data_IF_948297830380
#
_entry.id   IF_948297830380
#
_cell.length_a   1.000
_cell.length_b   1.000
_cell.length_c   1.000
_cell.angle_alpha   90.00
_cell.angle_beta   90.00
_cell.angle_gamma   90.00
#
_symmetry.space_group_name_H-M   'P 1'
#
loop_
_entity.id
_entity.type
_entity.pdbx_description
1 polymer ?
#
# COMPACT_ATOMS: atom_id res chain seq x y z
N UNK A 1 -7.52 -25.95 6.18
CA UNK A 1 -6.17 -26.45 5.72
C UNK A 1 -6.15 -25.37 4.80
N UNK A 2 -5.16 -24.44 4.73
CA UNK A 2 -5.05 -23.76 3.60
C UNK A 2 -4.19 -24.57 2.24
N UNK A 3 -4.80 -24.60 1.58
CA UNK A 3 -4.42 -25.38 0.68
C UNK A 3 -2.97 -23.97 -0.07
N UNK A 4 -1.82 -24.50 -0.67
CA UNK A 4 -0.81 -24.31 -0.74
C UNK A 4 -1.19 -23.54 -2.06
N UNK A 5 -1.62 -22.70 -2.65
CA UNK A 5 -2.28 -22.37 -4.09
C UNK A 5 -1.11 -21.64 -4.75
N UNK A 6 -1.36 -21.66 -5.89
CA UNK A 6 -0.59 -20.72 -7.08
C UNK A 6 -1.19 -19.07 -6.63
N UNK A 7 -2.59 -19.16 -6.55
CA UNK A 7 -3.23 -18.35 -6.63
C UNK A 7 -4.73 -18.23 -6.27
N UNK A 8 -5.20 -16.92 -6.20
CA UNK A 8 -7.01 -17.32 -5.58
C UNK A 8 -7.77 -17.77 -6.53
N UNK A 9 -8.80 -18.53 -6.17
CA UNK A 9 -9.78 -18.89 -7.56
C UNK A 9 -10.38 -17.39 -7.85
N UNK A 10 -10.36 -16.24 -7.55
CA UNK A 10 -11.10 -15.20 -7.47
C UNK A 10 -10.31 -14.19 -9.03
N UNK A 11 -8.70 -14.16 -7.97
CA UNK A 11 -8.23 -13.60 -9.09
C UNK A 11 -7.24 -14.07 -10.21
N UNK A 12 -7.32 -15.28 -10.41
CA UNK A 12 -7.59 -16.38 -11.33
C UNK A 12 -8.36 -16.52 -12.38
N UNK A 13 -9.47 -16.43 -12.39
CA UNK A 13 -10.54 -15.91 -13.05
C UNK A 13 -11.13 -14.75 -13.52
N UNK A 14 -10.33 -12.97 -13.06
CA UNK A 14 -10.00 -12.66 -13.72
C UNK A 14 -9.40 -11.78 -14.48
N UNK A 15 -8.01 -12.44 -14.22
CA UNK A 15 -7.19 -12.73 -14.95
C UNK A 15 -7.32 -12.90 -16.23
N UNK A 16 -8.32 -14.77 -16.10
CA UNK A 16 -8.09 -15.13 -17.29
C UNK A 16 -9.32 -14.92 -18.43
N UNK A 17 -10.22 -13.73 -17.87
CA UNK A 17 -10.84 -12.76 -18.44
C UNK A 17 -10.34 -10.99 -18.86
N UNK A 18 -8.90 -11.12 -18.78
CA UNK A 18 -8.13 -10.08 -18.91
C UNK A 18 -7.58 -9.97 -20.07
N UNK A 19 -8.15 -8.85 -21.04
CA UNK A 19 -7.29 -8.28 -22.00
C UNK A 19 -6.08 -8.06 -21.81
N UNK A 20 -5.47 -7.38 -20.93
CA UNK A 20 -4.20 -7.09 -20.83
C UNK A 20 -3.11 -8.72 -20.65
N UNK A 21 -3.79 -9.70 -19.71
CA UNK A 21 -2.58 -10.77 -19.80
C UNK A 21 -2.89 -11.54 -21.20
N UNK A 22 -4.21 -11.38 -21.91
CA UNK A 22 -4.14 -12.26 -23.40
C UNK A 22 -3.05 -11.33 -23.92
N UNK A 23 -2.95 -9.85 -24.55
CA UNK A 23 -2.35 -9.37 -25.52
C UNK A 23 -1.04 -8.86 -25.27
N UNK A 24 -0.33 -9.76 -23.94
CA UNK A 24 0.86 -9.21 -23.58
C UNK A 24 1.96 -10.35 -23.96
N UNK A 25 2.79 -10.27 -24.92
CA UNK A 25 3.87 -11.42 -25.27
C UNK A 25 4.28 -12.33 -23.72
N UNK A 26 4.82 -11.65 -22.89
CA UNK A 26 5.24 -12.20 -21.63
C UNK A 26 4.55 -12.85 -20.54
N UNK A 27 3.15 -12.75 -21.38
CA UNK A 27 2.85 -13.48 -20.42
C UNK A 27 1.82 -14.43 -20.94
N UNK A 28 2.36 -14.86 -22.01
CA UNK A 28 1.36 -16.23 -22.49
C UNK A 28 1.77 -17.83 -22.00
N UNK A 29 3.45 -17.64 -21.40
CA UNK A 29 3.35 -18.72 -20.72
C UNK A 29 2.47 -18.92 -19.04
N UNK A 30 2.32 -17.65 -19.04
CA UNK A 30 1.72 -17.55 -17.86
C UNK A 30 0.22 -18.08 -17.30
N UNK A 31 -0.50 -17.34 -18.61
CA UNK A 31 -1.84 -17.50 -18.76
C UNK A 31 -2.10 -19.47 -18.60
N UNK A 32 -1.19 -20.22 -19.16
CA UNK A 32 -1.37 -21.71 -19.44
C UNK A 32 -1.47 -22.02 -17.29
N UNK A 33 -1.14 -21.40 -16.84
CA UNK A 33 -0.93 -21.79 -15.00
C UNK A 33 -2.18 -21.06 -14.59
N UNK A 34 -3.10 -20.23 -15.16
CA UNK A 34 -4.83 -19.84 -14.87
C UNK A 34 -5.61 -20.58 -15.34
N UNK A 35 -5.16 -21.56 -16.50
CA UNK A 35 -6.51 -22.93 -16.69
C UNK A 35 -7.11 -23.27 -15.54
N UNK A 36 -6.25 -24.13 -14.54
CA UNK A 36 -6.92 -25.00 -13.65
C UNK A 36 -6.22 -24.19 -12.09
N UNK A 37 -6.44 -25.05 -11.13
CA UNK A 37 -6.04 -24.85 -9.58
C UNK A 37 -4.41 -25.70 -10.13
N UNK A 38 -3.66 -24.77 -9.72
CA UNK A 38 -2.18 -25.22 -9.19
C UNK A 38 -1.66 -25.06 -8.35
N UNK A 39 -0.85 -25.54 -7.65
CA UNK A 39 -0.36 -25.77 -5.85
C UNK A 39 1.12 -25.24 -6.67
N UNK A 40 1.47 -24.53 -5.55
CA UNK A 40 2.67 -23.95 -5.58
C UNK A 40 4.27 -24.94 -6.04
N UNK A 41 3.64 -26.29 -5.28
CA UNK A 41 5.10 -27.73 -5.65
C UNK A 41 4.57 -27.83 -6.99
N UNK A 42 3.57 -27.69 -7.66
CA UNK A 42 3.61 -28.36 -9.08
C UNK A 42 4.37 -27.49 -10.07
N UNK A 43 4.58 -26.33 -10.02
CA UNK A 43 4.84 -25.39 -10.71
C UNK A 43 6.21 -25.00 -10.63
N UNK A 44 7.33 -24.73 -11.99
CA UNK A 44 8.46 -24.74 -11.98
C UNK A 44 8.72 -23.24 -11.02
N UNK A 45 10.18 -23.09 -10.87
CA UNK A 45 10.80 -21.81 -9.87
C UNK A 45 10.47 -20.56 -10.97
N UNK A 46 11.15 -20.76 -11.91
CA UNK A 46 10.66 -19.78 -12.66
C UNK A 46 9.66 -19.20 -13.13
N UNK A 47 8.74 -20.38 -12.76
CA UNK A 47 6.32 -19.80 -13.02
C UNK A 47 6.70 -19.21 -12.30
N UNK A 48 7.00 -19.89 -10.88
CA UNK A 48 6.50 -19.38 -9.33
C UNK A 48 7.24 -17.60 -9.19
N UNK A 49 8.28 -17.57 -9.49
CA UNK A 49 9.10 -16.40 -9.25
C UNK A 49 8.40 -15.54 -9.97
N UNK A 50 7.62 -15.43 -11.62
CA UNK A 50 6.69 -14.32 -12.21
C UNK A 50 5.83 -14.42 -11.00
N UNK A 51 5.18 -15.33 -10.85
CA UNK A 51 3.82 -14.98 -10.38
C UNK A 51 3.70 -14.45 -8.82
N UNK A 52 4.31 -14.11 -8.52
CA UNK A 52 5.12 -12.99 -7.25
C UNK A 52 4.17 -11.74 -7.39
N UNK A 53 4.57 -11.18 -8.69
CA UNK A 53 3.93 -10.20 -9.14
C UNK A 53 2.41 -10.15 -9.33
N UNK A 54 1.37 -11.52 -9.02
CA UNK A 54 -0.04 -11.28 -9.99
C UNK A 54 -0.84 -10.32 -8.96
N UNK A 55 -0.27 -10.14 -8.02
CA UNK A 55 -1.34 -8.74 -8.00
C UNK A 55 -1.40 -7.41 -8.59
N UNK A 56 0.12 -7.21 -9.30
CA UNK A 56 0.22 -5.53 -10.33
C UNK A 56 -0.66 -6.54 -11.60
N UNK A 57 -0.88 -7.52 -12.03
CA UNK A 57 -1.88 -7.87 -13.08
C UNK A 57 -2.96 -8.16 -12.96
N UNK A 58 -3.59 -8.72 -11.86
CA UNK A 58 -4.87 -8.18 -11.01
C UNK A 58 -5.16 -6.61 -11.26
N UNK A 59 -4.81 -5.99 -10.56
CA UNK A 59 -5.12 -4.28 -10.69
C UNK A 59 -4.90 -3.71 -12.02
N UNK A 60 -4.30 -3.98 -13.04
CA UNK A 60 -4.14 -3.89 -14.19
C UNK A 60 -5.66 -4.49 -14.72
N UNK A 61 -5.89 -5.92 -14.41
CA UNK A 61 -7.01 -6.62 -15.28
C UNK A 61 -8.17 -5.74 -14.86
N UNK A 62 -8.52 -5.04 -13.23
CA UNK A 62 -9.69 -4.93 -12.68
C UNK A 62 -9.59 -3.75 -13.60
N UNK A 63 -8.75 -2.48 -13.80
CA UNK A 63 -9.10 -1.33 -14.84
C UNK A 63 -9.45 -1.62 -15.88
N UNK A 64 -10.02 -2.66 -16.35
CA UNK A 64 -10.48 -2.81 -17.86
C UNK A 64 -12.14 -3.12 -17.46
N UNK A 65 -12.53 -3.40 -16.35
CA UNK A 65 -13.64 -3.73 -15.83
C UNK A 65 -14.60 -2.25 -15.78
N UNK A 66 -16.11 -2.08 -15.84
CA UNK A 66 -16.44 -1.12 -15.61
C UNK A 66 -17.80 -1.62 -15.39
N UNK A 67 -19.06 -1.10 -14.40
CA UNK A 67 -20.36 -1.44 -14.34
C UNK A 67 -20.93 -1.39 -16.02
N UNK A 68 -21.76 -1.55 -16.21
CA UNK A 68 -22.78 -2.13 -16.91
C UNK A 68 -23.68 -1.02 -17.42
N UNK A 69 -23.48 0.18 -18.52
CA UNK A 69 -24.28 1.40 -18.36
C UNK A 69 -26.00 0.89 -17.92
N UNK A 70 -26.94 1.86 -17.46
CA UNK A 70 -27.71 1.28 -17.09
C UNK A 70 -28.33 0.56 -16.17
N UNK A 71 -28.32 -0.99 -16.40
CA UNK A 71 -28.45 -1.81 -15.34
C UNK A 71 -27.57 -2.89 -14.68
N UNK A 72 -26.50 -2.16 -14.42
CA UNK A 72 -25.62 -2.73 -13.67
C UNK A 72 -25.74 -3.66 -12.54
N UNK A 73 -26.77 -3.44 -11.80
CA UNK A 73 -27.38 -4.44 -10.54
C UNK A 73 -28.94 -4.82 -10.91
N UNK A 74 -28.44 -5.98 -10.73
CA UNK A 74 -29.90 -7.05 -11.72
C UNK A 74 -30.22 -7.75 -10.21
N UNK A 75 -31.57 -7.55 -10.36
CA UNK A 75 -32.72 -8.74 -8.97
C UNK A 75 -33.03 -9.87 -10.09
N UNK A 76 -33.20 -10.97 -9.12
CA UNK A 76 -33.72 -12.71 -9.67
C UNK A 76 -34.72 -12.60 -10.77
N UNK A 77 -35.76 -11.53 -11.29
CA UNK A 77 -36.63 -11.47 -11.67
C UNK A 77 -36.08 -11.51 -13.59
N UNK A 78 -34.98 -11.01 -14.03
CA UNK A 78 -34.37 -11.07 -15.19
C UNK A 78 -33.47 -12.72 -15.55
N UNK A 79 -33.54 -13.10 -16.34
CA UNK A 79 -32.81 -14.52 -16.96
C UNK A 79 -31.37 -14.13 -17.40
N UNK A 80 -30.42 -13.83 -16.45
CA UNK A 80 -29.35 -13.87 -16.85
C UNK A 80 -28.35 -14.45 -18.11
N UNK A 81 -27.99 -13.90 -19.22
CA UNK A 81 -27.34 -14.69 -19.99
C UNK A 81 -26.26 -15.87 -20.02
N UNK A 82 -25.57 -15.20 -18.80
CA UNK A 82 -24.33 -16.16 -18.21
C UNK A 82 -24.44 -17.20 -17.44
N UNK A 83 -25.75 -17.66 -17.24
CA UNK A 83 -26.43 -18.58 -16.09
C UNK A 83 -26.53 -18.63 -14.46
N UNK A 84 -26.89 -19.48 -13.59
CA UNK A 84 -26.92 -18.34 -12.31
C UNK A 84 -25.85 -18.99 -11.75
N UNK A 85 -24.51 -18.59 -11.84
CA UNK A 85 -23.53 -19.07 -11.05
C UNK A 85 -22.45 -17.15 -11.38
N UNK A 86 -21.67 -17.22 -10.62
CA UNK A 86 -21.40 -15.94 -10.72
C UNK A 86 -19.69 -16.29 -11.23
N UNK A 87 -19.19 -15.53 -12.33
CA UNK A 87 -18.21 -16.01 -13.34
C UNK A 87 -16.78 -16.14 -12.63
N UNK A 88 -17.07 -15.03 -11.30
CA UNK A 88 -15.18 -14.75 -10.21
C UNK A 88 -14.94 -16.42 -9.35
N UNK A 89 -16.50 -16.47 -8.90
CA UNK A 89 -16.43 -17.38 -7.40
C UNK A 89 -16.89 -18.67 -8.27
N UNK A 90 -17.49 -18.89 -8.92
CA UNK A 90 -18.56 -20.25 -9.40
C UNK A 90 -19.84 -20.13 -8.25
N UNK A 91 -19.63 -19.44 -7.17
CA UNK A 91 -20.61 -19.77 -6.05
C UNK A 91 -22.60 -19.31 -7.11
N UNK A 92 -23.46 -20.31 -6.46
CA UNK A 92 -24.75 -19.93 -7.03
C UNK A 92 -25.21 -18.46 -7.04
N UNK A 93 -25.27 -17.00 -8.06
CA UNK A 93 -25.68 -16.17 -8.13
C UNK A 93 -27.02 -15.85 -7.14
N UNK A 94 -26.62 -15.07 -5.80
CA UNK A 94 -27.88 -14.27 -5.06
C UNK A 94 -28.76 -13.64 -5.88
N UNK A 95 -29.77 -13.05 -4.91
CA UNK A 95 -30.74 -12.28 -5.41
C UNK A 95 -30.12 -10.64 -6.35
N UNK A 96 -28.94 -11.17 -5.62
CA UNK A 96 -28.01 -9.23 -6.12
C UNK A 96 -26.99 -9.95 -6.88
N UNK A 97 -26.90 -9.66 -8.34
CA UNK A 97 -25.93 -9.57 -9.67
C UNK A 97 -25.75 -8.72 -9.70
N UNK A 98 -24.63 -8.55 -10.20
CA UNK A 98 -23.83 -7.47 -10.51
C UNK A 98 -23.14 -7.64 -12.28
N UNK A 99 -23.75 -6.67 -13.19
CA UNK A 99 -22.85 -7.17 -14.61
C UNK A 99 -22.12 -5.74 -14.57
N UNK A 100 -20.84 -6.57 -15.61
CA UNK A 100 -19.92 -5.34 -15.48
C UNK A 100 -19.68 -5.81 -17.08
N UNK A 101 -18.24 -4.65 -17.72
CA UNK A 101 -18.69 -4.49 -19.05
C UNK A 101 -16.87 -4.28 -18.63
N UNK A 102 -16.42 -4.56 -20.14
CA UNK A 102 -14.89 -4.52 -20.66
C UNK A 102 -14.35 -3.36 -21.43
N UNK A 103 -13.85 -2.60 -20.90
CA UNK A 103 -13.93 -0.88 -21.51
C UNK A 103 -13.32 -1.49 -23.22
N UNK A 104 -12.20 -2.66 -22.87
CA UNK A 104 -12.06 -2.60 -24.13
C UNK A 104 -12.55 -3.33 -25.10
N UNK A 105 -12.80 -4.71 -24.74
CA UNK A 105 -12.95 -5.87 -25.61
C UNK A 105 -14.68 -5.71 -25.54
N UNK A 106 -15.36 -4.98 -25.14
CA UNK A 106 -17.12 -5.45 -24.63
C UNK A 106 -17.54 -6.48 -24.03
N UNK A 107 -16.69 -7.34 -23.64
CA UNK A 107 -17.03 -8.45 -23.16
C UNK A 107 -17.88 -8.19 -22.09
N UNK A 108 -19.31 -9.09 -21.57
CA UNK A 108 -20.06 -8.99 -20.60
C UNK A 108 -19.72 -9.99 -19.29
N UNK A 109 -19.84 -9.76 -18.29
CA UNK A 109 -19.73 -10.76 -17.19
C UNK A 109 -20.58 -10.67 -16.45
N UNK A 110 -21.52 -11.79 -15.31
CA UNK A 110 -22.27 -11.07 -14.49
C UNK A 110 -21.88 -11.89 -12.53
N UNK A 111 -21.83 -11.38 -12.15
CA UNK A 111 -20.63 -11.47 -10.81
C UNK A 111 -21.75 -12.00 -9.56
N UNK A 112 -21.23 -12.01 -8.79
CA UNK A 112 -22.16 -11.36 -7.11
C UNK A 112 -21.53 -10.20 -6.51
N UNK A 113 -22.70 -9.97 -5.74
CA UNK A 113 -21.97 -8.39 -5.13
C UNK A 113 -20.92 -9.09 -4.18
N UNK A 114 -20.56 -10.46 -3.50
CA UNK A 114 -19.82 -10.38 -2.84
C UNK A 114 -18.42 -10.08 -3.22
N UNK A 115 -18.50 -10.06 -5.38
CA UNK A 115 -17.25 -10.11 -5.97
C UNK A 115 -16.88 -9.20 -6.39
N UNK A 116 -17.82 -7.93 -6.34
CA UNK A 116 -17.53 -6.48 -7.12
C UNK A 116 -16.15 -5.92 -6.60
N UNK A 117 -15.27 -6.10 -5.23
CA UNK A 117 -14.42 -5.62 -4.84
C UNK A 117 -13.40 -6.58 -6.12
N UNK A 118 -13.29 -7.65 -6.29
CA UNK A 118 -11.99 -8.80 -7.01
C UNK A 118 -12.45 -8.00 -8.55
N UNK A 119 -13.15 -7.31 -8.79
CA UNK A 119 -13.29 -7.32 -10.22
C UNK A 119 -13.62 -5.54 -10.72
N UNK A 120 -13.99 -4.69 -9.24
CA UNK A 120 -13.69 -3.35 -9.95
C UNK A 120 -12.66 -2.93 -9.16
N UNK A 121 -11.78 -1.46 -9.67
CA UNK A 121 -10.86 -0.70 -9.02
C UNK A 121 -11.99 0.38 -7.71
N UNK A 122 -11.42 -0.19 -7.25
CA UNK A 122 -11.96 0.51 -5.75
C UNK A 122 -12.15 2.05 -6.05
N UNK A 123 -13.22 2.63 -6.39
CA UNK A 123 -13.25 3.96 -6.14
C UNK A 123 -14.58 3.85 -5.45
N UNK A 124 -14.17 4.91 -4.05
CA UNK A 124 -14.74 4.56 -2.77
C UNK A 124 -16.46 4.47 -2.06
N UNK A 125 -17.13 4.79 -3.45
CA UNK A 125 -18.84 4.67 -3.49
C UNK A 125 -19.38 3.49 -3.60
N UNK A 126 -18.43 2.40 -4.34
CA UNK A 126 -19.63 1.35 -4.49
C UNK A 126 -19.27 0.16 -3.27
N UNK A 127 -20.29 0.17 -2.85
CA UNK A 127 -21.10 -0.99 -1.62
C UNK A 127 -22.53 -1.24 -1.82
N UNK A 128 -23.28 -0.06 -2.52
CA UNK A 128 -24.51 -0.22 -2.69
C UNK A 128 -25.28 0.04 -3.75
N UNK A 129 -26.35 -0.49 -4.34
CA UNK A 129 -26.64 -0.03 -5.52
C UNK A 129 -27.40 1.36 -5.32
N UNK A 130 -26.55 1.96 -6.44
CA UNK A 130 -27.40 3.37 -6.62
C UNK A 130 -28.43 3.72 -7.48
N UNK A 131 -29.92 4.07 -6.68
CA UNK A 131 -31.17 4.14 -7.56
C UNK A 131 -30.52 5.37 -8.99
N UNK A 132 -31.59 5.32 -9.93
CA UNK A 132 -30.79 6.34 -11.30
C UNK A 132 -30.65 7.74 -10.35
N UNK A 133 -31.51 7.98 -9.74
CA UNK A 133 -31.78 9.78 -8.96
C UNK A 133 -30.30 9.53 -8.21
N UNK A 134 -30.17 8.58 -7.76
CA UNK A 134 -29.02 8.11 -6.24
C UNK A 134 -27.29 8.76 -7.64
N UNK A 135 -27.49 7.86 -8.37
CA UNK A 135 -26.52 7.56 -9.57
C UNK A 135 -26.10 9.33 -10.43
N UNK A 136 -27.44 10.13 -10.57
CA UNK A 136 -27.35 11.08 -10.90
C UNK A 136 -27.04 12.38 -9.89
N UNK A 137 -27.03 12.19 -8.74
CA UNK A 137 -26.35 12.93 -7.19
C UNK A 137 -24.89 13.14 -7.31
N UNK A 138 -24.80 11.00 -7.47
CA UNK A 138 -23.33 10.99 -7.38
C UNK A 138 -22.30 11.67 -8.44
N UNK A 139 -22.60 11.77 -9.57
CA UNK A 139 -22.37 12.24 -11.12
C UNK A 139 -22.03 13.98 -10.64
N UNK A 140 -23.07 14.66 -10.07
CA UNK A 140 -22.91 15.89 -9.82
C UNK A 140 -22.39 16.33 -8.42
N UNK A 141 -22.15 15.08 -7.55
CA UNK A 141 -21.02 15.47 -6.53
C UNK A 141 -19.50 15.10 -7.03
N UNK A 142 -19.60 14.68 -7.96
CA UNK A 142 -18.15 14.55 -8.30
C UNK A 142 -17.99 16.01 -8.99
N UNK A 143 -18.37 16.32 -9.91
CA UNK A 143 -18.37 17.58 -10.51
C UNK A 143 -18.32 18.82 -9.78
N UNK A 144 -19.06 18.84 -8.60
CA UNK A 144 -19.23 19.99 -7.72
C UNK A 144 -18.23 20.23 -6.63
N UNK A 145 -17.57 19.02 -6.18
CA UNK A 145 -16.57 18.67 -4.69
C UNK A 145 -15.88 17.85 -4.99
N UNK A 146 -15.49 17.52 -6.34
CA UNK A 146 -14.13 16.93 -6.83
C UNK A 146 -12.91 16.83 -5.32
N UNK A 147 -12.54 17.31 -4.48
CA UNK A 147 -11.81 17.58 -3.12
C UNK A 147 -11.88 16.69 -2.55
N UNK A 148 -13.21 16.60 -2.05
CA UNK A 148 -13.60 15.79 -1.06
C UNK A 148 -13.68 14.49 -1.75
N UNK A 149 -14.29 14.24 -3.19
CA UNK A 149 -14.04 12.58 -3.79
C UNK A 149 -12.21 12.24 -3.71
N UNK A 150 -11.32 13.28 -4.08
CA UNK A 150 -9.74 13.33 -3.84
C UNK A 150 -9.24 12.86 -2.02
N UNK A 151 -10.05 13.27 -1.64
CA UNK A 151 -9.89 13.06 -0.46
C UNK A 151 -9.90 11.81 0.46
N UNK A 152 -11.10 10.97 -0.41
CA UNK A 152 -11.53 9.45 -0.10
C UNK A 152 -10.56 8.66 -1.13
N UNK A 153 -10.83 8.98 -1.96
CA UNK A 153 -9.81 7.61 -3.57
C UNK A 153 -8.06 7.96 -2.95
N UNK A 154 -8.23 9.43 -2.54
CA UNK A 154 -5.74 9.47 -2.80
C UNK A 154 -6.19 10.39 -1.06
N UNK A 155 -5.59 9.35 -0.49
CA UNK A 155 -5.68 9.50 1.04
C UNK A 155 -3.86 10.12 1.07
N UNK A 156 -4.02 11.43 1.48
CA UNK A 156 -2.29 12.30 1.77
C UNK A 156 -1.07 11.10 2.19
N UNK A 157 -1.73 10.42 3.05
CA UNK A 157 -0.25 9.41 3.64
C UNK A 157 0.47 8.61 2.70
N UNK A 158 -0.56 8.54 1.04
CA UNK A 158 -0.37 8.25 -0.12
C UNK A 158 0.88 8.94 -0.85
N UNK A 159 1.18 9.62 -0.50
CA UNK A 159 2.23 11.05 -1.53
C UNK A 159 2.98 11.05 -0.37
N UNK A 160 2.93 10.24 1.09
CA UNK A 160 4.27 11.08 2.01
C UNK A 160 5.16 9.80 0.98
N UNK A 161 6.78 10.53 1.46
CA UNK A 161 7.78 9.84 1.35
C UNK A 161 8.43 9.29 2.80
N UNK A 162 7.66 10.03 3.86
CA UNK A 162 7.95 9.20 5.13
C UNK A 162 7.24 8.54 5.45
N UNK A 163 7.20 7.75 6.46
CA UNK A 163 6.09 7.24 7.62
C UNK A 163 5.51 8.38 8.36
N UNK A 164 4.41 8.27 8.51
CA UNK A 164 3.37 9.45 9.32
C UNK A 164 3.51 9.06 10.98
N UNK A 165 3.38 9.84 11.55
CA UNK A 165 2.71 9.84 12.95
C UNK A 165 1.42 8.97 13.02
N UNK A 166 1.45 8.18 13.85
CA UNK A 166 -0.36 7.79 14.45
C UNK A 166 -1.66 8.64 14.34
N UNK A 167 -0.58 10.32 14.90
CA UNK A 167 -1.79 10.97 15.30
C UNK A 167 -2.61 11.26 13.79
N UNK A 168 -1.64 11.36 13.04
CA UNK A 168 -1.87 12.19 11.30
C UNK A 168 -2.70 10.96 10.76
N UNK A 169 -2.07 9.93 10.73
CA UNK A 169 -3.11 8.90 10.26
C UNK A 169 -4.26 8.35 10.88
N UNK A 170 -4.80 8.90 12.39
CA UNK A 170 -6.10 8.85 12.56
C UNK A 170 -6.83 9.67 12.30
N UNK A 171 -6.40 11.09 12.45
CA UNK A 171 -6.66 11.99 11.91
C UNK A 171 -7.04 12.39 10.58
N UNK A 172 -6.59 11.95 9.07
CA UNK A 172 -6.10 11.78 8.01
C UNK A 172 -8.02 10.38 8.10
N UNK A 173 -7.65 9.35 8.53
CA UNK A 173 -8.70 7.86 8.84
C UNK A 173 -10.53 9.11 8.84
N UNK A 174 -9.94 9.83 9.76
CA UNK A 174 -11.47 10.32 10.65
C UNK A 174 -12.14 11.50 9.48
N UNK A 175 -11.11 12.20 8.30
CA UNK A 175 -11.21 12.87 8.03
C UNK A 175 -12.26 12.25 6.43
N UNK A 176 -11.43 11.07 6.01
CA UNK A 176 -11.74 10.01 5.00
C UNK A 176 -13.58 9.72 5.60
N UNK A 177 -13.60 9.58 6.73
CA UNK A 177 -14.70 8.75 7.08
C UNK A 177 -16.13 9.87 7.33
N UNK A 178 -15.67 11.14 7.36
CA UNK A 178 -16.52 12.08 7.46
C UNK A 178 -17.15 12.84 5.91
N UNK A 179 -16.00 12.65 5.38
CA UNK A 179 -15.83 12.60 3.75
C UNK A 179 -16.95 11.91 3.07
N UNK A 180 -16.73 10.62 3.26
CA UNK A 180 -17.84 8.97 3.17
C UNK A 180 -19.34 9.40 3.52
N UNK A 181 -19.30 9.78 4.72
CA UNK A 181 -20.35 10.04 5.38
C UNK A 181 -21.31 10.97 5.13
N UNK A 182 -20.81 12.44 4.76
CA UNK A 182 -21.13 13.06 3.65
C UNK A 182 -21.69 13.23 2.61
N UNK A 183 -21.17 12.47 1.42
CA UNK A 183 -21.23 11.68 0.44
C UNK A 183 -22.46 10.79 0.53
N UNK A 184 -22.47 9.99 1.31
CA UNK A 184 -23.66 9.00 1.87
C UNK A 184 -25.06 9.95 2.63
N UNK A 185 -24.48 10.88 2.94
CA UNK A 185 -25.90 11.56 3.32
C UNK A 185 -26.67 12.26 1.99
N UNK A 186 -25.80 12.63 0.72
CA UNK A 186 -25.90 13.56 0.12
C UNK A 186 -26.76 12.64 -1.26
N UNK A 187 -26.43 11.14 -1.61
CA UNK A 187 -26.74 10.42 -2.41
C UNK A 187 -28.06 10.08 -2.10
N UNK A 188 -28.02 10.08 -0.64
CA UNK A 188 -29.44 9.62 0.26
C UNK A 188 -30.71 10.73 -0.22
N UNK A 189 -30.67 11.87 0.14
CA UNK A 189 -31.40 12.96 0.64
C UNK A 189 -31.25 14.09 -0.52
N UNK A 190 -30.12 14.11 -1.52
CA UNK A 190 -30.09 15.66 -2.43
C UNK A 190 -29.81 16.40 -1.60
N UNK A 191 -29.07 16.44 -0.51
CA UNK A 191 -29.08 17.74 0.68
C UNK A 191 -27.63 17.44 0.84
N UNK A 192 -27.18 18.72 1.27
CA UNK A 192 -25.61 18.97 1.43
C UNK A 192 -25.56 20.23 2.61
N UNK A 193 -24.21 20.21 3.39
CA UNK A 193 -24.14 21.35 4.18
C UNK A 193 -23.10 21.83 3.64
N UNK A 194 -23.36 23.05 3.10
CA UNK A 194 -22.30 23.85 2.62
C UNK A 194 -20.71 24.17 3.67
N UNK A 195 -21.33 24.94 4.71
CA UNK A 195 -20.11 25.14 5.74
C UNK A 195 -19.63 23.64 6.58
N UNK A 196 -19.92 21.87 6.35
CA UNK A 196 -19.72 20.89 6.41
C UNK A 196 -18.76 20.37 5.64
N UNK A 197 -19.06 20.85 4.54
CA UNK A 197 -17.85 20.77 3.32
C UNK A 197 -16.74 21.42 3.69
N UNK A 198 -16.91 22.55 3.39
CA UNK A 198 -15.85 23.92 3.75
C UNK A 198 -15.21 23.27 5.15
N UNK A 199 -15.91 23.07 6.04
CA UNK A 199 -15.02 23.12 7.09
C UNK A 199 -13.93 21.75 7.14
N UNK A 200 -14.68 20.65 6.02
CA UNK A 200 -13.92 19.35 5.85
C UNK A 200 -12.33 19.42 4.96
N UNK A 201 -13.41 20.74 4.07
CA UNK A 201 -12.14 21.03 3.21
C UNK A 201 -10.91 21.61 3.81
N UNK A 202 -10.95 22.76 4.70
CA UNK A 202 -10.08 23.24 5.11
C UNK A 202 -9.12 22.65 6.28
N UNK A 203 -9.77 21.64 7.21
CA UNK A 203 -9.30 21.16 8.47
C UNK A 203 -8.48 19.83 7.27
N UNK A 204 -8.89 19.22 6.34
CA UNK A 204 -8.24 18.52 5.16
C UNK A 204 -6.78 19.30 4.74
N UNK A 205 -6.54 20.21 4.35
CA UNK A 205 -6.04 21.28 3.82
C UNK A 205 -5.13 21.50 5.37
N UNK A 206 -5.60 21.84 6.08
CA UNK A 206 -4.89 21.85 6.88
C UNK A 206 -3.77 20.59 7.93
N UNK A 207 -4.04 19.58 7.04
CA UNK A 207 -3.60 18.47 7.83
C UNK A 207 -2.56 18.11 6.12
N UNK A 208 -3.15 18.43 5.23
CA UNK A 208 -1.96 18.30 4.26
C UNK A 208 -1.06 18.89 4.51
N UNK A 209 -0.97 20.36 4.59
CA UNK A 209 0.11 21.41 5.29
C UNK A 209 0.91 20.68 6.48
N UNK A 210 0.64 20.04 7.30
CA UNK A 210 1.32 19.37 8.51
C UNK A 210 1.96 18.02 7.78
N UNK A 211 1.47 17.00 6.85
CA UNK A 211 2.37 16.48 6.22
C UNK A 211 3.47 16.88 5.52
N UNK A 212 2.86 17.75 4.63
CA UNK A 212 4.02 18.29 3.38
C UNK A 212 5.37 18.66 4.71
N UNK A 213 4.95 19.65 5.60
CA UNK A 213 5.63 20.03 6.99
C UNK A 213 6.80 18.84 7.50
N UNK A 214 5.79 17.82 7.72
CA UNK A 214 6.83 17.11 8.45
C UNK A 214 7.80 16.36 7.37
N UNK A 215 7.30 16.09 6.28
CA UNK A 215 8.10 15.45 5.27
C UNK A 215 9.69 16.93 4.71
N UNK A 216 8.91 17.78 4.91
CA UNK A 216 10.41 18.94 4.91
C UNK A 216 10.83 18.82 6.19
N UNK A 217 10.46 18.81 7.17
CA UNK A 217 11.67 18.47 8.65
C UNK A 217 12.48 17.27 8.18
N UNK A 218 12.31 16.25 7.72
CA UNK A 218 12.49 14.97 7.84
C UNK A 218 13.60 15.05 6.53
N UNK A 219 13.78 15.64 5.80
CA UNK A 219 14.72 15.92 4.42
C UNK A 219 15.62 16.70 4.78
N UNK A 220 15.34 17.97 6.08
CA UNK A 220 16.29 18.41 6.35
C UNK A 220 17.23 18.95 7.40
N UNK A 221 16.37 18.04 8.61
CA UNK A 221 17.00 17.63 10.11
C UNK A 221 17.32 16.70 10.32
N UNK A 222 16.17 15.89 10.54
CA UNK A 222 15.93 14.33 11.13
C UNK A 222 15.72 13.32 9.93
N UNK A 223 16.31 12.34 9.76
CA UNK A 223 16.12 11.18 8.80
C UNK A 223 14.68 10.54 9.40
N UNK A 224 13.68 10.57 8.72
CA UNK A 224 12.76 9.34 9.34
C UNK A 224 12.41 8.14 8.47
N UNK A 225 11.74 7.28 8.68
CA UNK A 225 11.48 5.78 7.69
C UNK A 225 10.91 6.47 6.42
N UNK A 226 12.05 6.12 5.46
CA UNK A 226 11.35 6.29 4.36
C UNK A 226 10.74 5.24 3.22
N UNK A 227 10.15 5.85 2.82
CA UNK A 227 9.21 4.43 1.41
C UNK A 227 10.23 3.31 1.03
N UNK A 228 11.86 3.87 0.63
CA UNK A 228 12.47 3.21 0.05
C UNK A 228 12.90 2.15 1.19
N UNK A 229 13.37 2.69 2.26
CA UNK A 229 13.76 1.68 2.89
C UNK A 229 12.69 0.86 3.72
N UNK A 230 11.18 1.43 4.17
CA UNK A 230 10.33 0.21 4.36
C UNK A 230 10.50 -0.75 3.06
N UNK A 231 10.36 -0.03 1.93
CA UNK A 231 10.19 -1.06 0.62
C UNK A 231 10.88 -2.22 1.04
N UNK A 232 12.24 -1.93 1.13
CA UNK A 232 13.45 -2.94 1.68
C UNK A 232 13.45 -3.65 2.61
N UNK A 233 13.01 -3.25 3.73
CA UNK A 233 12.48 -3.61 4.87
C UNK A 233 11.33 -5.19 4.95
N UNK A 234 10.36 -4.42 4.07
CA UNK A 234 8.97 -5.30 3.75
C UNK A 234 9.52 -6.73 2.97
N UNK A 235 10.73 -6.64 1.85
CA UNK A 235 11.43 -7.74 0.91
C UNK A 235 12.23 -8.07 1.95
N UNK A 236 12.98 -7.54 2.65
CA UNK A 236 14.95 -8.58 3.74
C UNK A 236 14.06 -8.93 5.09
N UNK A 237 13.21 -8.54 5.66
CA UNK A 237 13.00 -8.20 7.09
C UNK A 237 11.59 -8.37 7.77
N UNK A 238 11.01 -9.12 6.55
CA UNK A 238 9.21 -8.86 6.99
C UNK A 238 8.41 -9.09 8.35
N UNK A 239 8.93 -9.82 9.63
CA UNK A 239 9.02 -9.98 10.50
C UNK A 239 8.98 -9.06 11.41
N UNK A 240 10.21 -8.39 11.35
CA UNK A 240 9.92 -7.14 12.28
C UNK A 240 9.64 -6.00 11.53
N UNK A 241 9.42 -5.64 10.16
CA UNK A 241 9.20 -4.49 9.71
C UNK A 241 7.81 -3.68 9.94
N UNK A 242 6.92 -4.50 10.80
CA UNK A 242 5.43 -4.07 11.40
C UNK A 242 5.88 -3.56 12.46
N UNK A 243 7.18 -3.94 13.44
CA UNK A 243 7.31 -3.26 14.56
C UNK A 243 8.44 -2.05 14.47
N UNK A 244 8.72 -2.21 13.31
CA UNK A 244 9.52 -1.30 13.50
C UNK A 244 8.74 0.60 12.83
N UNK A 245 7.96 0.06 11.87
CA UNK A 245 6.91 0.86 11.21
C UNK A 245 5.93 1.43 12.51
N UNK A 246 5.44 0.11 13.42
CA UNK A 246 4.63 0.62 14.37
C UNK A 246 5.51 1.65 15.71
N UNK A 247 6.76 1.30 15.77
CA UNK A 247 7.90 2.38 16.70
C UNK A 247 7.74 3.63 16.35
N UNK A 248 8.29 3.65 15.06
CA UNK A 248 8.00 5.32 14.53
C UNK A 248 6.99 5.86 14.44
N UNK A 249 5.96 5.39 13.85
CA UNK A 249 4.63 6.09 14.19
C UNK A 249 4.50 6.58 15.58
N UNK A 250 4.29 5.97 16.78
CA UNK A 250 4.37 6.28 18.23
C UNK A 250 5.44 7.04 18.34
N UNK A 251 6.66 7.62 17.56
CA UNK A 251 7.47 8.59 17.67
C UNK A 251 7.27 9.82 17.31
N UNK A 252 6.06 9.79 16.94
CA UNK A 252 5.68 11.25 16.10
C UNK A 252 6.30 10.95 14.25
N UNK A 253 6.48 9.84 14.00
CA UNK A 253 7.53 9.19 12.64
C UNK A 253 8.60 9.37 12.58
N UNK A 254 9.34 9.72 13.31
CA UNK A 254 10.69 9.61 13.60
C UNK A 254 11.47 8.40 13.72
N UNK A 255 12.53 8.32 13.06
CA UNK A 255 13.32 6.94 13.28
C UNK A 255 13.99 7.10 14.80
N UNK A 256 13.36 6.54 15.53
CA UNK A 256 14.29 6.75 16.90
C UNK A 256 15.27 5.36 16.81
N UNK A 257 16.31 5.77 18.25
CA UNK A 257 17.27 4.28 18.30
C UNK A 257 16.30 3.21 18.62
N UNK A 258 15.67 2.76 19.26
CA UNK A 258 14.83 1.92 19.53
C UNK A 258 14.32 1.13 18.28
N UNK A 259 14.34 1.89 17.34
CA UNK A 259 14.03 1.45 16.00
C UNK A 259 14.67 1.24 14.64
N UNK A 260 15.63 2.19 15.05
CA UNK A 260 16.68 2.18 13.82
C UNK A 260 17.90 0.71 14.37
N UNK A 261 17.89 0.22 15.98
CA UNK A 261 18.41 -0.74 16.12
C UNK A 261 17.94 -1.86 16.05
N UNK A 262 16.80 -2.37 14.97
CA UNK A 262 16.18 -3.38 14.75
C UNK A 262 16.09 -3.30 12.93
N UNK A 263 16.75 -2.20 12.51
CA UNK A 263 16.94 -2.12 10.94
C UNK A 263 18.21 -3.21 10.43
N UNK A 264 18.30 -4.17 9.68
CA UNK A 264 19.16 -5.19 9.75
C UNK A 264 19.61 -4.58 8.03
N UNK A 265 19.01 -3.62 7.32
CA UNK A 265 19.15 -3.41 5.78
C UNK A 265 20.44 -2.94 5.44
N UNK A 266 21.24 -3.60 5.02
CA UNK A 266 22.70 -3.08 4.12
C UNK A 266 22.88 -1.82 4.12
N UNK A 267 22.43 -0.84 3.58
CA UNK A 267 22.85 0.53 3.34
C UNK A 267 22.50 1.22 4.11
N UNK A 268 21.25 0.80 5.14
CA UNK A 268 21.01 1.44 6.45
C UNK A 268 22.13 1.33 7.28
N UNK A 269 22.50 0.43 6.93
CA UNK A 269 23.83 0.32 8.41
C UNK A 269 24.62 0.40 7.92
N UNK A 270 25.29 0.47 6.20
CA UNK A 270 26.63 1.22 5.94
C UNK A 270 26.65 2.82 5.93
N UNK A 271 25.43 3.25 5.95
CA UNK A 271 25.34 4.78 6.01
C UNK A 271 25.64 5.18 7.51
N UNK A 272 24.60 4.68 8.49
CA UNK A 272 25.18 4.58 9.91
C UNK A 272 26.89 4.50 10.31
N UNK A 273 27.24 3.17 10.26
CA UNK A 273 28.85 3.17 10.24
C UNK A 273 29.54 4.35 9.78
N UNK A 274 28.87 4.99 8.40
CA UNK A 274 30.30 5.73 8.06
C UNK A 274 30.00 7.26 8.77
N UNK A 275 28.52 6.96 9.61
CA UNK A 275 28.65 8.53 10.23
C UNK A 275 29.08 8.31 11.63
N UNK A 276 28.33 7.54 12.53
CA UNK A 276 29.83 6.45 13.48
C UNK A 276 30.89 7.31 13.60
N UNK A 277 32.01 7.03 12.04
CA UNK A 277 32.99 7.15 11.51
C UNK A 277 33.24 9.03 11.95
N UNK A 278 32.27 9.30 11.52
CA UNK A 278 32.33 10.65 11.37
C UNK A 278 32.18 11.68 12.35
N UNK A 279 31.16 10.75 13.36
CA UNK A 279 30.71 11.56 14.52
C UNK A 279 31.63 11.27 15.80
N UNK A 280 32.57 10.28 15.57
CA UNK A 280 33.56 9.97 16.53
C UNK A 280 34.17 11.12 17.10
N UNK A 281 34.06 11.95 17.79
CA UNK A 281 34.49 13.52 18.75
C UNK A 281 35.54 13.03 19.65
N UNK A 282 36.80 13.67 19.19
CA UNK A 282 38.21 13.77 20.15
C UNK A 282 38.57 12.38 20.45
N UNK A 283 39.75 12.36 19.20
CA UNK A 283 40.78 10.88 19.03
C UNK A 283 40.38 10.39 18.17
N UNK A 284 40.00 10.66 16.49
CA UNK A 284 40.00 10.35 15.57
C UNK A 284 40.73 9.10 14.77
N UNK A 285 40.18 8.06 15.23
CA UNK A 285 40.60 6.54 15.27
C UNK A 285 39.79 5.37 15.73
N UNK A 286 38.57 5.78 15.80
CA UNK A 286 37.58 4.58 15.27
C UNK A 286 37.11 4.37 13.94
N UNK A 287 37.35 3.51 13.02
CA UNK A 287 36.71 2.75 12.04
C UNK A 287 35.77 2.13 11.98
N UNK A 288 34.94 2.56 11.29
CA UNK A 288 33.72 1.56 11.64
C UNK A 288 33.13 0.85 10.42
N UNK A 289 32.44 0.16 9.98
CA UNK A 289 32.26 -0.71 8.78
C UNK A 289 30.79 -1.82 8.93
N UNK A 290 30.44 -2.18 7.89
CA UNK A 290 28.91 -3.44 8.48
C UNK A 290 29.52 -4.64 7.66
N UNK A 291 29.56 -5.80 7.97
CA UNK A 291 29.48 -7.00 6.92
C UNK A 291 27.50 -7.53 6.99
N UNK A 292 27.69 -8.13 6.04
CA UNK A 292 26.51 -8.68 5.44
C UNK A 292 25.51 -9.37 6.31
N UNK A 293 26.39 -9.35 7.25
CA UNK A 293 25.68 -10.66 8.45
C UNK A 293 25.05 -9.83 9.77
N UNK A 294 24.67 -8.22 9.10
CA UNK A 294 23.74 -7.06 10.21
C UNK A 294 24.99 -7.02 11.39
N UNK A 295 26.09 -6.99 11.53
CA UNK A 295 27.18 -6.55 12.01
C UNK A 295 27.82 -5.62 11.89
N UNK A 296 28.49 -4.71 13.01
CA UNK A 296 29.10 -3.13 13.16
C UNK A 296 30.29 -3.84 13.52
N UNK A 297 31.47 -3.40 12.55
CA UNK A 297 32.98 -3.53 13.02
C UNK A 297 33.30 -2.15 13.45
N UNK A 298 34.14 -2.52 14.57
CA UNK A 298 34.84 -1.47 15.12
C UNK A 298 35.91 -1.50 14.96
N UNK A 299 36.66 -0.53 14.65
CA UNK A 299 37.99 -1.19 14.85
C UNK A 299 39.31 0.59 15.57
N UNK A 300 39.88 0.18 16.42
CA UNK A 300 40.76 1.32 16.93
C UNK A 300 42.25 1.04 17.01
N UNK A 301 43.14 1.52 16.55
CA UNK A 301 44.29 1.43 16.62
C UNK A 301 45.13 1.27 18.01
N UNK A 302 46.12 0.51 18.43
CA UNK A 302 46.99 0.10 19.25
C UNK A 302 48.39 0.18 19.13
N UNK A 303 48.89 0.23 20.41
CA UNK A 303 50.80 0.21 20.31
C UNK A 303 50.85 -0.79 19.09
N UNK A 304 50.58 -2.08 18.80
CA UNK A 304 50.93 -3.33 18.27
C UNK A 304 50.27 -3.45 16.83
N UNK A 305 49.16 -2.29 16.07
CA UNK A 305 48.60 -2.53 15.33
C UNK A 305 47.34 -2.24 15.39
N UNK A 306 46.03 -2.44 14.96
CA UNK A 306 44.88 -2.49 15.19
C UNK A 306 43.93 -3.51 15.88
N UNK A 307 43.04 -3.45 16.60
CA UNK A 307 41.84 -4.23 17.15
C UNK A 307 41.05 -3.83 16.11
N UNK A 308 40.29 -4.97 15.75
CA UNK A 308 38.82 -5.07 15.07
C UNK A 308 38.07 -6.18 15.77
N UNK A 309 37.00 -5.24 16.66
CA UNK A 309 35.84 -5.69 17.14
C UNK A 309 34.63 -6.16 16.12
N UNK A 310 33.93 -6.81 16.17
CA UNK A 310 32.11 -6.87 15.83
C UNK A 310 31.28 -7.55 16.67
N UNK A 311 30.62 -6.54 16.35
CA UNK A 311 29.45 -6.19 17.42
C UNK A 311 27.93 -6.74 16.56
N UNK A 312 26.91 -7.06 16.97
CA UNK A 312 25.57 -6.84 16.57
C UNK A 312 24.87 -5.66 16.54
N UNK A 313 24.65 -5.71 14.69
CA UNK A 313 24.41 -4.24 14.83
C UNK A 313 23.22 -3.09 15.81
N UNK A 314 22.35 -3.87 15.94
CA UNK A 314 21.66 -3.64 17.10
C UNK A 314 22.03 -2.66 18.22
N UNK A 315 23.18 -3.99 19.14
CA UNK A 315 24.06 -3.32 20.30
C UNK A 315 24.43 -2.17 20.45
N UNK A 316 25.60 -2.07 19.16
CA UNK A 316 26.17 -0.55 18.54
C UNK A 316 24.99 0.53 18.37
N UNK A 317 23.67 0.62 17.88
CA UNK A 317 22.94 1.56 17.64
C UNK A 317 22.04 1.72 19.40
N UNK A 318 22.00 0.87 20.05
CA UNK A 318 21.86 1.13 21.11
C UNK A 318 22.61 2.19 21.94
N UNK A 319 23.46 1.46 22.06
CA UNK A 319 25.06 2.18 23.09
C UNK A 319 25.27 3.57 22.35
N UNK A 320 25.52 3.70 20.90
CA UNK A 320 25.86 4.77 20.04
C UNK A 320 25.05 6.27 19.70
N UNK A 321 23.73 4.98 20.29
CA UNK A 321 22.18 6.31 19.48
C UNK A 321 22.25 6.58 18.06
N UNK A 322 20.76 6.41 17.61
CA UNK A 322 20.76 6.78 16.18
C UNK A 322 21.14 8.27 16.08
N UNK A 323 19.78 8.94 16.68
CA UNK A 323 19.61 10.67 16.79
C UNK A 323 20.89 11.21 17.29
N UNK A 324 21.65 10.78 17.78
CA UNK A 324 23.00 11.86 18.42
C UNK A 324 24.17 11.66 17.34
N UNK A 325 23.62 10.89 16.12
CA UNK A 325 24.61 10.12 15.32
C UNK A 325 24.35 10.34 14.06
N UNK A 326 23.29 11.22 13.71
CA UNK A 326 22.23 11.50 12.68
C UNK A 326 22.53 12.98 12.74
N UNK A 327 22.59 13.24 13.62
CA UNK A 327 22.25 15.33 14.38
C UNK A 327 23.86 15.89 13.67
N UNK A 328 24.75 15.48 13.77
CA UNK A 328 26.10 15.98 14.03
C UNK A 328 26.28 16.70 12.62
N UNK A 329 25.69 16.85 11.83
CA UNK A 329 25.84 18.18 10.48
C UNK A 329 25.29 19.35 11.02
N UNK A 330 25.81 20.06 11.81
CA UNK A 330 25.77 21.69 11.09
C UNK A 330 26.24 22.55 12.07
N UNK A 331 27.79 22.18 11.62
CA UNK A 331 28.74 23.64 12.27
C UNK A 331 28.99 24.69 11.07
#
# INVERSE_FOLDING_TARGET
>A
MSKNLLISAADRRLLQQSEYMHLSPEHEKLIVYLDKEYRKDEVPEGILAQFRFHHDWVEQAKKEWRLFPGKAYLNREIAYPGGKRCEICDTNLPKNVVHVINNKNQREMYIGLDCEGNVLNGSVVVGRNLSIEEQARYEKFVLEHEKVIALIDHPYSRDSMFELSKVLKLKEDSFRKKAKLLLRQYLKTGKLSQREIQQLLETSDALRAKIDAQNRRYNDDRPGLNEALRNRLEKNQPEDVKVIVRLVQNDDGYLKTDAASRILDEQFLNEYAKRVRQTGGIGSSLDASCTQSARINLSAPTLDGRILLSFPSRDVIQEMGFQKVMLLRRR
#
